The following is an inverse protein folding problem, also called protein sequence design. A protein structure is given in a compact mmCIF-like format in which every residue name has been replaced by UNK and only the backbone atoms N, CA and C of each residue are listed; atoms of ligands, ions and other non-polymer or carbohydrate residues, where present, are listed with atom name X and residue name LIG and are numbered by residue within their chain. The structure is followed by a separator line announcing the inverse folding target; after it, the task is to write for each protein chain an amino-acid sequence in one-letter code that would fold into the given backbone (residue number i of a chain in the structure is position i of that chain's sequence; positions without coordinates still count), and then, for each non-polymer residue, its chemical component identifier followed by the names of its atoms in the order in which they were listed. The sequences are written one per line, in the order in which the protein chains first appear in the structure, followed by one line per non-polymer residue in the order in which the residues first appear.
data_IF_305710327923
#
_entry.id   IF_305710327923
#
_cell.length_a   1.000
_cell.length_b   1.000
_cell.length_c   1.000
_cell.angle_alpha   90.00
_cell.angle_beta   90.00
_cell.angle_gamma   90.00
#
_symmetry.space_group_name_H-M   'P 1'
#
loop_
_entity.id
_entity.type
_entity.pdbx_description
1 polymer ?
#
# COMPACT_ATOMS: atom_id res chain seq x y z
N UNK A 1 -28.66 38.51 7.50
CA UNK A 1 -27.34 37.48 7.02
C UNK A 1 -28.07 36.58 5.89
N UNK A 2 -28.07 36.69 4.95
CA UNK A 2 -28.16 35.67 3.47
C UNK A 2 -27.11 34.68 4.26
N UNK A 3 -28.05 33.51 3.85
CA UNK A 3 -27.00 32.02 4.72
C UNK A 3 -26.37 32.03 3.51
N UNK A 4 -24.71 32.05 3.25
CA UNK A 4 -23.40 31.52 2.58
C UNK A 4 -23.96 30.01 2.15
N UNK A 5 -24.29 30.36 0.85
CA UNK A 5 -24.69 28.70 0.41
C UNK A 5 -22.94 27.83 0.97
N UNK A 6 -23.18 26.45 1.64
CA UNK A 6 -22.05 25.72 1.78
C UNK A 6 -21.63 24.56 0.71
N UNK A 7 -19.99 24.66 0.68
CA UNK A 7 -19.21 23.88 -0.27
C UNK A 7 -20.43 22.41 -0.48
N UNK A 8 -20.54 21.79 0.42
CA UNK A 8 -20.58 20.84 -0.33
C UNK A 8 -22.35 20.47 -0.36
N UNK A 9 -23.25 21.47 -0.64
CA UNK A 9 -24.24 21.68 -1.23
C UNK A 9 -24.23 22.05 -2.67
N UNK A 10 -23.58 23.04 -2.74
CA UNK A 10 -23.06 22.97 -4.12
C UNK A 10 -22.06 22.43 -5.38
N UNK A 11 -21.15 21.42 -4.28
CA UNK A 11 -20.51 20.69 -5.05
C UNK A 11 -21.82 19.25 -4.94
N UNK A 12 -22.84 18.93 -4.74
CA UNK A 12 -23.44 17.85 -4.46
C UNK A 12 -23.83 17.26 -5.98
N UNK A 13 -24.07 18.38 -6.84
CA UNK A 13 -24.41 18.18 -8.30
C UNK A 13 -23.51 18.07 -9.37
N UNK A 14 -23.57 17.02 -10.38
CA UNK A 14 -22.84 16.87 -11.26
C UNK A 14 -22.50 17.65 -12.05
N UNK A 15 -23.80 18.66 -12.91
CA UNK A 15 -22.95 19.43 -13.30
C UNK A 15 -22.85 21.05 -13.06
N UNK A 16 -22.48 21.18 -11.61
CA UNK A 16 -21.56 22.17 -11.06
C UNK A 16 -20.30 21.74 -10.69
N UNK A 17 -19.78 20.04 -10.57
CA UNK A 17 -18.95 19.54 -10.43
C UNK A 17 -18.26 20.08 -12.37
N UNK A 18 -18.84 19.51 -13.13
CA UNK A 18 -18.57 19.71 -14.39
C UNK A 18 -18.04 21.07 -15.22
N UNK A 19 -18.67 22.01 -14.37
CA UNK A 19 -18.64 23.52 -14.81
C UNK A 19 -17.19 24.16 -13.69
N UNK A 20 -17.25 23.08 -12.80
CA UNK A 20 -15.87 23.64 -11.77
C UNK A 20 -14.83 22.97 -12.56
N UNK A 21 -14.23 21.62 -13.12
CA UNK A 21 -13.39 20.82 -14.12
C UNK A 21 -13.28 21.24 -15.51
N UNK A 22 -14.36 22.11 -16.10
CA UNK A 22 -14.52 22.88 -16.94
C UNK A 22 -13.04 24.54 -16.69
N UNK A 23 -13.38 25.09 -15.60
CA UNK A 23 -12.44 26.07 -15.20
C UNK A 23 -11.39 26.05 -14.60
N UNK A 24 -11.02 25.30 -14.47
CA UNK A 24 -9.78 24.27 -13.79
C UNK A 24 -8.41 24.57 -14.72
N UNK A 25 -9.32 24.06 -16.12
CA UNK A 25 -8.07 24.15 -17.15
C UNK A 25 -7.97 25.39 -17.65
N UNK A 26 -8.69 26.24 -17.56
CA UNK A 26 -8.54 27.87 -18.02
C UNK A 26 -8.46 29.45 -16.91
N UNK A 27 -7.52 30.37 -17.49
CA UNK A 27 -7.59 30.97 -16.27
C UNK A 27 -9.28 31.85 -16.47
N UNK A 28 -10.08 31.84 -17.53
CA UNK A 28 -12.05 31.80 -17.22
C UNK A 28 -12.53 32.09 -18.49
N UNK A 29 -14.05 31.90 -18.48
CA UNK A 29 -14.56 31.17 -19.48
C UNK A 29 -15.77 31.98 -19.63
N UNK A 30 -16.12 32.59 -20.67
CA UNK A 30 -17.67 33.05 -20.93
C UNK A 30 -18.91 32.23 -20.47
N UNK A 31 -20.14 32.79 -20.55
CA UNK A 31 -21.19 31.76 -19.89
C UNK A 31 -21.95 31.59 -21.58
N UNK A 32 -21.30 31.44 -22.45
CA UNK A 32 -22.47 31.48 -23.93
C UNK A 32 -20.86 29.67 -24.11
N UNK A 33 -19.79 29.85 -24.05
CA UNK A 33 -18.96 28.87 -24.34
C UNK A 33 -19.11 27.67 -23.07
N UNK A 34 -19.12 27.91 -21.36
CA UNK A 34 -20.02 27.19 -20.65
C UNK A 34 -21.10 26.23 -21.03
N UNK A 35 -21.88 26.95 -21.55
CA UNK A 35 -23.57 26.57 -22.12
C UNK A 35 -22.91 25.93 -23.37
N UNK A 36 -22.10 25.56 -24.16
CA UNK A 36 -21.92 24.65 -25.12
C UNK A 36 -21.32 23.48 -24.54
N UNK A 37 -21.27 23.22 -23.84
CA UNK A 37 -20.89 22.03 -22.75
C UNK A 37 -22.00 21.31 -22.47
N UNK A 38 -23.30 21.64 -22.31
CA UNK A 38 -23.78 20.79 -21.59
C UNK A 38 -25.45 21.14 -22.73
N UNK A 39 -26.11 19.95 -22.79
CA UNK A 39 -27.67 20.05 -23.45
C UNK A 39 -28.40 20.35 -22.51
N UNK A 40 -28.33 21.13 -21.37
CA UNK A 40 -29.39 22.38 -20.76
C UNK A 40 -28.98 23.79 -21.23
N UNK A 41 -29.98 24.29 -21.55
CA UNK A 41 -29.79 26.14 -22.17
C UNK A 41 -29.16 26.69 -20.87
N UNK A 42 -29.08 28.10 -21.35
CA UNK A 42 -28.14 28.83 -20.89
C UNK A 42 -28.70 29.37 -19.21
N UNK A 43 -29.77 29.48 -18.77
CA UNK A 43 -30.48 29.74 -17.75
C UNK A 43 -30.45 29.07 -16.79
N UNK A 44 -29.99 27.45 -17.28
CA UNK A 44 -30.07 26.70 -15.97
C UNK A 44 -28.45 26.57 -15.63
N UNK A 45 -27.93 26.83 -17.02
CA UNK A 45 -26.10 26.83 -16.73
C UNK A 45 -26.27 28.08 -15.61
N UNK A 46 -26.78 29.22 -16.13
CA UNK A 46 -26.87 30.67 -15.20
C UNK A 46 -26.89 30.31 -13.83
N UNK A 47 -27.82 29.60 -13.23
CA UNK A 47 -28.49 29.03 -12.42
C UNK A 47 -27.50 28.25 -11.53
N UNK A 48 -26.39 27.10 -12.27
CA UNK A 48 -25.68 26.66 -11.56
C UNK A 48 -24.43 27.48 -10.84
N UNK A 49 -24.27 28.53 -11.96
CA UNK A 49 -22.76 29.29 -11.61
C UNK A 49 -23.34 30.32 -10.67
N UNK A 50 -24.64 30.82 -10.33
CA UNK A 50 -25.09 31.62 -9.51
C UNK A 50 -24.46 30.84 -7.86
N UNK A 51 -25.22 29.39 -7.91
CA UNK A 51 -24.91 28.28 -6.68
C UNK A 51 -23.94 28.32 -6.20
N UNK A 52 -22.89 27.86 -7.28
CA UNK A 52 -21.16 28.35 -7.59
C UNK A 52 -20.23 29.10 -6.72
N UNK A 53 -21.16 30.20 -7.55
CA UNK A 53 -20.61 31.89 -7.02
C UNK A 53 -21.22 32.10 -5.46
N UNK A 54 -22.48 31.74 -4.78
CA UNK A 54 -22.85 32.07 -3.70
C UNK A 54 -21.77 31.15 -2.76
N UNK A 55 -21.67 29.93 -3.01
CA UNK A 55 -20.68 29.00 -2.62
C UNK A 55 -18.86 29.57 -2.34
N UNK A 56 -19.04 30.62 -3.50
CA UNK A 56 -17.16 30.97 -3.49
C UNK A 56 -16.55 30.45 -4.06
N UNK A 57 -17.08 29.03 -5.35
CA UNK A 57 -16.32 28.62 -6.09
C UNK A 57 -16.34 28.98 -7.10
N UNK A 58 -16.48 30.09 -7.80
CA UNK A 58 -16.82 30.57 -8.44
C UNK A 58 -16.66 32.49 -8.61
N UNK A 59 -15.83 32.83 -9.39
CA UNK A 59 -15.92 34.17 -9.41
C UNK A 59 -16.36 34.54 -10.73
N UNK A 60 -17.21 35.77 -11.13
CA UNK A 60 -17.63 36.03 -12.05
C UNK A 60 -17.04 37.88 -12.28
N UNK A 61 -16.89 38.26 -13.91
CA UNK A 61 -16.51 39.97 -13.99
C UNK A 61 -16.86 40.34 -15.33
N UNK A 62 -17.74 41.43 -15.22
CA UNK A 62 -18.18 41.83 -16.68
C UNK A 62 -17.01 42.19 -17.84
N UNK A 63 -17.01 41.89 -18.98
CA UNK A 63 -16.16 42.07 -19.85
C UNK A 63 -17.29 42.28 -21.27
N UNK A 64 -16.92 43.98 -21.33
CA UNK A 64 -18.35 44.29 -22.32
C UNK A 64 -20.01 43.81 -22.37
N UNK A 65 -20.25 42.75 -23.38
CA UNK A 65 -21.67 42.24 -22.99
C UNK A 65 -21.32 40.91 -22.45
N UNK A 66 -20.38 40.58 -21.94
CA UNK A 66 -20.70 39.03 -21.31
C UNK A 66 -19.80 38.98 -20.06
N UNK A 67 -20.27 37.78 -19.53
CA UNK A 67 -20.25 37.87 -18.06
C UNK A 67 -18.95 36.62 -18.32
N UNK A 68 -17.66 36.53 -17.51
CA UNK A 68 -16.98 35.81 -17.29
C UNK A 68 -16.14 35.08 -16.07
N UNK A 69 -16.50 33.61 -16.17
CA UNK A 69 -16.31 33.25 -14.87
C UNK A 69 -14.96 32.55 -14.37
N UNK A 70 -14.61 32.56 -13.30
CA UNK A 70 -13.02 32.02 -13.38
C UNK A 70 -13.51 30.52 -11.82
N UNK A 71 -12.32 29.95 -11.80
CA UNK A 71 -12.51 28.58 -10.63
C UNK A 71 -12.02 29.57 -9.31
N UNK A 72 -12.67 29.43 -8.35
CA UNK A 72 -11.82 29.69 -7.32
C UNK A 72 -11.70 28.05 -6.32
N UNK A 73 -10.58 27.68 -6.41
CA UNK A 73 -10.78 26.37 -5.28
C UNK A 73 -10.33 26.66 -3.92
N UNK A 74 -10.45 27.47 -3.63
CA UNK A 74 -10.03 27.92 -1.76
C UNK A 74 -10.76 26.98 -1.12
N UNK A 75 -12.40 27.31 -1.20
CA UNK A 75 -13.65 26.56 -0.95
C UNK A 75 -13.40 25.06 -0.35
N UNK A 76 -12.85 24.49 -1.46
CA UNK A 76 -12.91 23.02 -1.98
C UNK A 76 -12.11 22.16 -0.67
N UNK A 77 -10.95 23.21 0.08
CA UNK A 77 -9.92 22.91 1.09
C UNK A 77 -10.87 21.93 2.50
N UNK A 78 -12.22 22.75 2.24
CA UNK A 78 -13.44 22.04 3.62
C UNK A 78 -13.62 21.04 3.11
N UNK A 79 -14.07 20.27 1.79
CA UNK A 79 -14.58 19.14 1.07
C UNK A 79 -13.17 18.09 1.69
N UNK A 80 -11.74 18.39 1.31
CA UNK A 80 -10.44 17.69 1.66
C UNK A 80 -10.48 17.67 2.95
N UNK A 81 -10.63 18.78 3.75
CA UNK A 81 -9.78 17.96 5.22
C UNK A 81 -11.32 17.32 5.78
N UNK A 82 -12.59 17.35 5.42
CA UNK A 82 -13.85 16.87 5.72
C UNK A 82 -13.36 15.19 5.24
N UNK A 83 -13.00 14.85 4.28
CA UNK A 83 -12.64 13.95 3.54
C UNK A 83 -11.74 12.98 4.15
N UNK A 84 -10.37 13.77 4.38
CA UNK A 84 -9.22 13.31 5.32
C UNK A 84 -9.47 12.13 6.38
N UNK A 85 -10.73 12.94 7.28
CA UNK A 85 -11.02 12.51 8.63
C UNK A 85 -12.30 11.17 8.78
N UNK A 86 -12.19 11.12 7.31
CA UNK A 86 -12.79 9.61 7.34
C UNK A 86 -11.79 8.29 6.38
N UNK A 87 -10.74 9.26 5.81
CA UNK A 87 -9.85 8.36 5.28
C UNK A 87 -9.21 7.65 6.05
N UNK A 88 -8.72 8.11 6.80
CA UNK A 88 -8.34 7.40 8.54
C UNK A 88 -9.41 6.56 9.22
N UNK A 89 -10.88 6.75 9.17
CA UNK A 89 -11.96 5.75 9.55
C UNK A 89 -11.43 4.36 8.97
N UNK A 90 -11.86 5.03 7.69
CA UNK A 90 -12.01 3.66 6.58
C UNK A 90 -10.63 2.93 6.24
N UNK A 91 -9.31 3.65 6.61
CA UNK A 91 -8.50 2.43 6.41
C UNK A 91 -8.40 1.79 7.79
N UNK A 92 -8.71 2.66 9.17
CA UNK A 92 -9.02 1.89 10.68
C UNK A 92 -9.89 0.50 10.39
N UNK A 93 -10.89 0.91 9.74
CA UNK A 93 -11.99 0.01 9.57
C UNK A 93 -11.84 -1.52 8.15
N UNK A 94 -11.30 -0.71 7.27
CA UNK A 94 -10.61 -1.74 6.53
C UNK A 94 -9.31 -2.56 6.92
N UNK A 95 -8.49 -2.04 7.63
CA UNK A 95 -7.70 -3.09 8.47
C UNK A 95 -8.30 -3.96 9.81
N UNK A 96 -9.51 -3.33 10.23
CA UNK A 96 -10.30 -4.45 10.83
C UNK A 96 -11.30 -5.43 10.41
N UNK A 97 -11.65 -5.00 9.00
CA UNK A 97 -12.71 -5.83 8.38
C UNK A 97 -11.00 -6.83 8.04
N UNK A 98 -10.11 -6.65 7.27
CA UNK A 98 -9.15 -7.25 6.90
C UNK A 98 -8.70 -8.32 8.03
N UNK A 99 -8.69 -7.98 9.06
CA UNK A 99 -7.90 -8.74 10.95
C UNK A 99 -9.75 -9.30 10.68
N UNK A 100 -10.73 -9.14 10.61
CA UNK A 100 -11.51 -10.25 10.27
C UNK A 100 -11.79 -11.18 9.49
N UNK A 101 -11.85 -10.84 8.54
CA UNK A 101 -11.44 -11.90 7.16
C UNK A 101 -10.18 -12.49 7.31
N UNK A 102 -9.22 -12.16 7.80
CA UNK A 102 -8.29 -12.95 8.48
C UNK A 102 -8.61 -13.83 8.99
N UNK A 103 -8.56 -13.34 10.20
CA UNK A 103 -9.35 -14.09 11.32
C UNK A 103 -10.42 -15.46 10.91
N UNK A 104 -11.85 -15.33 10.31
CA UNK A 104 -12.34 -16.09 9.16
C UNK A 104 -11.64 -17.07 8.15
N UNK A 105 -10.18 -16.14 7.36
CA UNK A 105 -9.49 -17.22 6.96
C UNK A 105 -9.01 -18.83 7.69
N UNK A 106 -8.65 -17.64 9.46
CA UNK A 106 -7.60 -18.86 10.03
C UNK A 106 -8.28 -19.74 11.01
N UNK A 107 -9.83 -19.36 10.83
CA UNK A 107 -10.74 -20.40 11.22
C UNK A 107 -10.60 -21.74 10.45
N UNK A 108 -9.88 -21.74 9.21
CA UNK A 108 -10.13 -22.41 8.11
C UNK A 108 -8.84 -22.87 8.10
N UNK A 109 -7.37 -22.25 8.74
CA UNK A 109 -6.07 -22.60 8.57
C UNK A 109 -5.54 -22.06 9.75
N UNK A 110 -5.49 -23.76 10.64
CA UNK A 110 -5.30 -24.02 12.08
C UNK A 110 -3.64 -23.56 12.19
N UNK A 111 -3.50 -22.57 12.57
CA UNK A 111 -1.36 -21.99 12.69
C UNK A 111 -1.54 -21.64 14.22
N UNK A 112 -1.19 -21.54 15.02
CA UNK A 112 -1.08 -21.17 16.74
C UNK A 112 0.02 -19.92 16.35
N UNK A 113 0.05 -18.91 16.78
CA UNK A 113 0.96 -18.02 17.40
C UNK A 113 0.78 -18.52 18.89
N UNK A 114 2.24 -18.74 18.73
CA UNK A 114 2.98 -19.28 19.88
C UNK A 114 3.92 -18.28 20.02
N UNK A 115 3.85 -17.34 21.08
CA UNK A 115 5.43 -16.29 21.47
C UNK A 115 5.38 -15.03 20.65
N UNK A 116 4.76 -14.76 19.51
CA UNK A 116 4.63 -13.51 19.01
C UNK A 116 6.44 -13.06 17.70
N UNK A 117 6.01 -14.78 17.82
CA UNK A 117 7.03 -15.05 16.41
C UNK A 117 6.23 -15.20 15.25
N UNK A 118 7.12 -15.26 14.26
CA UNK A 118 6.06 -15.35 12.74
C UNK A 118 6.67 -16.77 12.38
N UNK A 119 5.53 -17.53 12.26
CA UNK A 119 5.69 -18.99 11.94
C UNK A 119 4.82 -19.33 10.90
N UNK A 120 5.29 -19.55 9.71
CA UNK A 120 4.73 -20.10 8.11
C UNK A 120 5.31 -21.36 7.96
N UNK A 121 4.13 -22.14 7.12
CA UNK A 121 4.33 -23.59 6.27
C UNK A 121 4.17 -23.00 4.67
N UNK A 122 4.83 -23.36 4.26
CA UNK A 122 4.91 -23.30 2.76
C UNK A 122 4.89 -25.07 2.13
N UNK A 123 4.37 -25.49 0.91
CA UNK A 123 4.16 -26.73 0.01
C UNK A 123 4.68 -26.22 -1.73
N UNK A 124 5.61 -26.56 -1.77
CA UNK A 124 6.19 -26.59 -3.35
C UNK A 124 6.04 -27.80 -4.05
N UNK A 125 5.58 -27.64 -5.40
CA UNK A 125 5.50 -28.90 -6.59
C UNK A 125 7.53 -28.61 -7.17
N UNK A 126 8.09 -28.69 -6.09
CA UNK A 126 9.61 -28.03 -6.90
C UNK A 126 10.50 -29.79 -5.91
N UNK A 127 11.64 -29.79 -6.30
CA UNK A 127 12.69 -30.90 -5.32
C UNK A 127 13.36 -29.84 -4.54
N UNK A 128 13.63 -30.42 -3.40
CA UNK A 128 14.57 -29.59 -2.29
C UNK A 128 15.73 -28.69 -2.83
N UNK A 129 16.60 -29.17 -3.71
CA UNK A 129 17.19 -28.82 -4.43
C UNK A 129 17.07 -27.48 -4.89
N UNK A 130 15.80 -27.76 -5.90
CA UNK A 130 15.41 -26.10 -6.67
C UNK A 130 15.17 -25.07 -5.39
N UNK A 131 14.37 -25.55 -4.76
CA UNK A 131 13.71 -24.74 -3.60
C UNK A 131 15.27 -24.17 -2.55
N UNK A 132 16.34 -25.23 -2.22
CA UNK A 132 17.75 -24.53 -1.55
C UNK A 132 18.03 -23.81 -2.27
N UNK A 133 18.38 -23.97 -3.89
CA UNK A 133 18.75 -23.03 -4.74
C UNK A 133 18.12 -21.45 -4.55
N UNK A 134 17.29 -21.69 -4.69
CA UNK A 134 16.01 -20.59 -4.53
C UNK A 134 16.37 -19.52 -3.48
N UNK A 135 16.75 -20.38 -2.48
CA UNK A 135 17.00 -19.23 -0.94
C UNK A 135 18.36 -19.35 -1.28
N UNK A 136 19.55 -19.55 -1.36
CA UNK A 136 21.13 -19.55 -1.20
C UNK A 136 21.65 -18.79 -2.36
N UNK A 137 20.95 -18.96 -3.87
CA UNK A 137 22.10 -18.00 -5.02
C UNK A 137 21.01 -16.20 -5.34
N UNK A 138 22.17 -15.68 -5.18
CA UNK A 138 21.88 -14.64 -5.03
C UNK A 138 21.08 -13.80 -6.23
N UNK A 139 21.29 -14.55 -7.23
CA UNK A 139 20.52 -13.49 -8.45
C UNK A 139 19.30 -14.21 -8.78
N UNK A 140 18.70 -15.17 -8.31
CA UNK A 140 17.57 -16.30 -7.58
C UNK A 140 16.37 -15.41 -6.41
N UNK A 141 17.41 -14.80 -5.25
CA UNK A 141 17.18 -14.53 -4.05
C UNK A 141 16.24 -13.14 -4.48
N UNK A 142 17.29 -12.34 -5.43
CA UNK A 142 16.82 -10.96 -6.30
C UNK A 142 15.72 -11.03 -6.54
N UNK A 143 15.06 -12.67 -7.39
CA UNK A 143 13.55 -12.40 -8.21
C UNK A 143 12.94 -12.21 -7.40
N UNK A 144 12.80 -12.34 -5.82
CA UNK A 144 11.57 -13.17 -5.15
C UNK A 144 11.68 -12.18 -4.04
N UNK A 145 12.88 -11.90 -3.20
CA UNK A 145 13.05 -10.51 -1.95
C UNK A 145 13.51 -9.32 -2.36
N UNK A 146 15.05 -9.06 -2.71
CA UNK A 146 15.58 -7.78 -2.68
C UNK A 146 17.36 -8.23 -3.82
N UNK A 147 17.25 -7.23 -4.01
CA UNK A 147 18.79 -6.93 -4.89
C UNK A 147 19.36 -7.62 -3.21
N UNK A 148 21.09 -8.27 -3.65
CA UNK A 148 21.72 -8.55 -2.43
C UNK A 148 23.45 -9.08 -2.89
N UNK A 149 23.90 -9.23 -1.88
CA UNK A 149 25.31 -9.77 -2.19
C UNK A 149 25.21 -10.84 -1.30
N UNK A 150 23.80 -11.75 -1.17
CA UNK A 150 24.02 -13.37 -0.50
C UNK A 150 25.21 -14.10 -0.78
N UNK A 151 25.64 -14.85 0.06
CA UNK A 151 26.80 -16.03 0.04
C UNK A 151 26.05 -17.39 1.26
N UNK A 152 26.00 -18.49 1.21
CA UNK A 152 25.48 -18.91 2.07
C UNK A 152 26.68 -19.65 2.47
N UNK A 153 27.06 -18.70 3.24
CA UNK A 153 28.66 -18.99 4.42
C UNK A 153 28.66 -18.89 5.78
N UNK A 154 28.85 -19.05 7.01
CA UNK A 154 28.49 -18.83 8.09
C UNK A 154 29.39 -17.52 8.94
N UNK A 155 29.24 -17.14 9.18
CA UNK A 155 29.78 -15.55 9.23
C UNK A 155 29.82 -14.76 8.05
N UNK A 156 29.49 -15.01 7.07
CA UNK A 156 29.26 -14.18 5.61
C UNK A 156 28.34 -12.71 6.27
N UNK A 157 28.93 -11.57 5.95
CA UNK A 157 27.74 -10.21 6.48
C UNK A 157 27.39 -10.14 4.75
N UNK A 158 25.88 -9.66 4.51
CA UNK A 158 25.66 -9.00 3.39
C UNK A 158 24.58 -8.11 3.44
N UNK A 159 23.41 -7.65 2.42
CA UNK A 159 22.91 -6.60 2.50
C UNK A 159 21.90 -7.14 1.73
N UNK A 160 20.40 -7.17 2.02
CA UNK A 160 19.70 -6.68 0.76
C UNK A 160 19.26 -5.26 0.91
N UNK A 161 18.73 -5.05 -0.37
CA UNK A 161 18.40 -3.85 -1.06
C UNK A 161 17.30 -3.17 -1.28
N UNK A 162 16.35 -2.26 -1.04
CA UNK A 162 15.03 -1.62 -2.09
C UNK A 162 15.57 0.10 -2.31
N UNK A 163 14.56 0.56 -2.87
CA UNK A 163 14.59 2.07 -2.59
C UNK A 163 14.61 2.61 -1.72
N UNK A 164 15.69 3.72 -1.41
CA UNK A 164 15.49 4.61 -0.24
C UNK A 164 14.15 5.35 -0.45
N UNK A 165 13.31 5.43 1.08
CA UNK A 165 12.85 7.04 1.00
C UNK A 165 13.12 7.99 2.11
N UNK A 166 11.95 8.88 2.34
CA UNK A 166 12.25 9.68 3.53
C UNK A 166 12.43 9.26 4.78
N UNK A 167 11.56 7.96 5.03
CA UNK A 167 11.95 7.68 6.19
C UNK A 167 12.78 6.16 7.11
N UNK A 168 13.53 5.55 5.55
CA UNK A 168 14.20 4.47 5.57
C UNK A 168 15.20 4.77 4.28
N UNK A 169 16.55 4.25 4.52
CA UNK A 169 17.64 4.31 4.20
C UNK A 169 17.87 2.79 2.83
N UNK A 170 16.62 1.98 2.80
CA UNK A 170 16.42 1.01 1.71
C UNK A 170 17.23 -0.34 2.28
N UNK A 171 18.24 -0.16 3.07
CA UNK A 171 19.21 -1.31 3.62
C UNK A 171 18.89 -2.12 4.74
N UNK A 172 18.83 -3.77 4.38
CA UNK A 172 18.77 -4.63 5.67
C UNK A 172 19.89 -5.23 5.92
N UNK A 173 21.05 -5.47 6.71
CA UNK A 173 21.95 -6.01 7.25
C UNK A 173 21.70 -7.43 7.89
N UNK A 174 22.25 -8.02 7.06
CA UNK A 174 22.22 -10.04 7.91
C UNK A 174 23.50 -9.96 7.96
N UNK A 175 24.08 -11.49 8.22
CA UNK A 175 24.71 -12.20 8.96
C UNK A 175 24.18 -13.71 9.16
N UNK A 176 24.89 -13.96 7.87
CA UNK A 176 24.26 -16.22 8.11
C UNK A 176 25.11 -16.40 9.68
N UNK A 177 24.08 -17.13 9.69
CA UNK A 177 24.35 -18.06 11.18
C UNK A 177 24.33 -19.64 11.22
N UNK A 178 23.92 -20.06 10.61
CA UNK A 178 23.86 -21.49 9.71
C UNK A 178 23.24 -21.86 8.73
N UNK A 179 24.19 -22.95 8.21
CA UNK A 179 24.02 -23.41 6.49
C UNK A 179 24.18 -24.98 6.46
N UNK A 180 22.99 -25.90 6.81
CA UNK A 180 23.13 -27.13 6.22
C UNK A 180 22.40 -27.48 5.40
N UNK A 181 23.25 -27.72 4.05
CA UNK A 181 22.56 -27.77 2.54
C UNK A 181 22.40 -28.99 2.71
N UNK A 182 20.80 -29.54 2.08
CA UNK A 182 19.81 -28.67 1.70
C UNK A 182 18.67 -27.92 2.09
N UNK A 183 18.83 -28.57 4.00
CA UNK A 183 17.83 -28.85 4.55
C UNK A 183 17.80 -27.65 5.44
N UNK A 184 18.65 -26.79 6.18
CA UNK A 184 18.30 -25.53 7.24
C UNK A 184 19.26 -24.24 6.43
N UNK A 185 18.75 -23.38 6.62
CA UNK A 185 19.35 -22.11 6.36
C UNK A 185 18.95 -21.12 7.77
N UNK A 186 19.90 -19.96 8.17
CA UNK A 186 19.35 -19.28 9.14
C UNK A 186 20.50 -17.53 8.90
N UNK A 187 19.84 -16.88 9.23
CA UNK A 187 20.52 -15.51 9.10
C UNK A 187 20.05 -14.62 10.04
N UNK A 188 20.91 -13.57 10.38
CA UNK A 188 20.11 -12.03 10.60
C UNK A 188 19.73 -11.29 9.81
N UNK A 189 17.75 -10.68 10.08
CA UNK A 189 17.70 -9.77 9.27
C UNK A 189 17.45 -8.34 10.15
N UNK A 190 17.89 -7.32 10.28
CA UNK A 190 18.28 -6.30 11.13
C UNK A 190 18.02 -4.87 9.96
N UNK A 191 17.10 -4.08 10.43
CA UNK A 191 16.65 -3.03 9.65
C UNK A 191 15.46 -2.05 10.49
N UNK A 192 15.44 -0.92 10.28
CA UNK A 192 14.83 -0.02 11.13
C UNK A 192 15.25 0.02 12.75
N UNK A 193 16.29 0.17 12.78
CA UNK A 193 16.40 -0.42 14.46
C UNK A 193 15.88 -1.67 15.14
N UNK A 194 15.48 -2.80 14.28
CA UNK A 194 14.85 -3.79 14.54
C UNK A 194 16.11 -5.10 14.33
N UNK A 195 16.46 -6.37 15.16
CA UNK A 195 17.37 -6.68 14.51
C UNK A 195 16.63 -8.76 14.97
N UNK A 196 16.12 -9.13 14.23
CA UNK A 196 15.60 -11.01 13.91
C UNK A 196 16.53 -11.54 13.49
N UNK A 197 16.32 -13.18 13.87
CA UNK A 197 16.99 -13.95 13.01
C UNK A 197 15.85 -14.91 12.34
N UNK A 198 15.97 -14.56 11.10
CA UNK A 198 15.28 -15.70 10.15
C UNK A 198 15.82 -17.26 10.10
N UNK A 199 14.92 -18.32 10.31
CA UNK A 199 15.24 -19.78 10.01
C UNK A 199 14.18 -20.00 8.84
N UNK A 200 14.75 -20.64 7.94
CA UNK A 200 14.20 -21.81 6.72
C UNK A 200 14.27 -23.28 7.01
N UNK A 201 13.90 -24.16 7.43
CA UNK A 201 13.48 -25.49 7.40
C UNK A 201 13.09 -26.19 5.95
N UNK A 202 13.76 -27.10 5.42
CA UNK A 202 13.71 -27.77 3.80
C UNK A 202 13.02 -29.48 4.40
N UNK A 203 12.07 -30.29 4.36
CA UNK A 203 11.98 -31.25 4.26
C UNK A 203 11.68 -31.85 3.08
N UNK A 204 11.99 -32.56 2.32
CA UNK A 204 11.40 -33.77 1.27
C UNK A 204 10.33 -34.42 1.57
N UNK A 205 8.78 -34.07 1.32
CA UNK A 205 7.74 -34.78 1.24
C UNK A 205 8.03 -35.87 0.48
N UNK A 206 7.80 -36.09 -0.79
CA UNK A 206 7.55 -36.95 -1.13
C UNK A 206 8.92 -36.83 -2.92
N UNK A 207 9.11 -37.38 -3.78
CA UNK A 207 9.90 -37.15 -5.15
C UNK A 207 9.11 -35.79 -5.60
N UNK A 208 9.92 -34.27 -5.81
CA UNK A 208 9.82 -33.41 -6.80
C UNK A 208 8.86 -32.21 -5.43
N UNK A 209 8.41 -32.73 -4.47
CA UNK A 209 7.47 -32.03 -3.43
C UNK A 209 8.37 -32.12 -2.12
N UNK A 210 8.46 -30.72 -1.69
CA UNK A 210 8.49 -30.04 -0.47
C UNK A 210 8.10 -29.04 0.39
N UNK A 211 8.24 -29.37 1.43
CA UNK A 211 7.44 -28.45 2.73
C UNK A 211 8.79 -27.45 3.21
N UNK A 212 8.16 -26.05 3.26
CA UNK A 212 9.62 -24.98 3.60
C UNK A 212 8.60 -24.28 4.67
N UNK A 213 9.82 -24.45 5.86
CA UNK A 213 8.74 -23.72 7.37
C UNK A 213 10.03 -22.55 7.22
N UNK A 214 9.30 -21.74 7.31
CA UNK A 214 10.01 -20.56 7.97
C UNK A 214 9.33 -20.21 9.30
N UNK A 215 10.66 -19.43 10.26
CA UNK A 215 10.37 -18.96 11.32
C UNK A 215 11.48 -17.57 11.29
N UNK A 216 10.53 -16.69 12.08
CA UNK A 216 11.34 -15.42 12.31
C UNK A 216 11.21 -14.92 13.72
N UNK A 217 11.79 -15.02 14.61
CA UNK A 217 12.19 -14.81 16.16
C UNK A 217 12.94 -13.39 16.43
N UNK A 218 13.04 -13.57 17.78
CA UNK A 218 13.73 -12.05 18.36
C UNK A 218 13.63 -10.43 17.92
N UNK A 219 11.83 -10.50 17.42
CA UNK A 219 11.31 -8.89 17.71
C UNK A 219 11.76 -8.49 19.09
N UNK A 220 11.94 -7.11 19.65
CA UNK A 220 11.99 -6.35 20.30
C UNK A 220 10.95 -6.34 21.50
N UNK A 221 10.53 -6.03 22.77
CA UNK A 221 9.60 -6.33 23.28
C UNK A 221 8.58 -5.39 23.06
N UNK A 222 8.94 -3.66 22.40
CA UNK A 222 8.43 -2.70 21.67
C UNK A 222 7.64 -3.27 20.48
N UNK A 223 8.29 -3.41 19.70
CA UNK A 223 7.73 -4.45 18.93
C UNK A 223 6.38 -5.73 18.83
N UNK A 224 6.78 -6.04 19.96
CA UNK A 224 5.39 -7.36 20.48
C UNK A 224 4.84 -6.49 21.16
N UNK A 225 4.79 -4.87 21.77
CA UNK A 225 3.58 -4.26 22.22
C UNK A 225 2.59 -3.66 21.03
N UNK A 226 4.17 -3.37 20.55
CA UNK A 226 2.92 -2.53 19.26
C UNK A 226 1.60 -3.13 18.32
N UNK A 227 0.59 -2.88 18.74
CA UNK A 227 -0.09 -3.90 17.54
C UNK A 227 -0.02 -4.06 16.41
N UNK A 228 -0.18 -5.46 15.51
CA UNK A 228 0.18 -4.90 14.15
C UNK A 228 1.35 -5.13 13.09
N UNK A 229 2.64 -4.50 13.76
CA UNK A 229 3.81 -4.77 13.74
C UNK A 229 4.25 -5.98 13.43
N UNK A 230 3.81 -7.18 13.88
CA UNK A 230 4.38 -9.15 13.71
C UNK A 230 3.40 -8.99 11.98
N UNK A 231 2.26 -8.41 12.61
CA UNK A 231 1.03 -8.73 11.00
C UNK A 231 1.80 -8.34 9.99
N UNK A 232 2.53 -6.93 10.17
CA UNK A 232 3.33 -6.53 8.62
C UNK A 232 4.36 -7.33 8.31
N UNK A 233 4.81 -8.12 9.36
CA UNK A 233 6.06 -8.86 8.79
C UNK A 233 5.76 -10.12 8.51
N UNK A 234 4.48 -11.40 9.03
CA UNK A 234 3.81 -11.67 8.21
C UNK A 234 3.35 -11.90 6.79
N UNK A 235 2.64 -10.67 6.65
CA UNK A 235 2.38 -9.92 5.64
C UNK A 235 3.53 -10.38 4.41
N UNK A 236 4.49 -9.74 4.67
CA UNK A 236 5.44 -8.97 3.53
C UNK A 236 6.02 -10.99 3.42
N UNK A 237 6.37 -11.42 4.35
CA UNK A 237 6.98 -12.86 3.74
C UNK A 237 5.66 -13.83 3.30
N UNK A 238 4.67 -14.01 3.47
CA UNK A 238 3.55 -14.41 2.62
C UNK A 238 3.70 -14.26 1.16
N UNK A 239 3.91 -12.60 1.21
CA UNK A 239 4.04 -12.10 -0.25
C UNK A 239 5.05 -12.78 -1.16
N UNK A 240 6.73 -12.61 -0.20
CA UNK A 240 7.73 -12.88 -0.60
C UNK A 240 7.45 -14.61 -1.03
N UNK A 241 6.83 -15.59 -0.51
CA UNK A 241 6.55 -17.04 -0.98
C UNK A 241 5.83 -17.14 -1.76
N UNK A 242 4.58 -16.04 -2.22
CA UNK A 242 3.80 -16.07 -3.77
C UNK A 242 4.97 -16.04 -4.74
N UNK A 243 6.17 -15.28 -4.51
CA UNK A 243 6.94 -14.42 -5.35
C UNK A 243 7.79 -15.63 -5.74
N UNK A 244 8.24 -16.21 -4.44
CA UNK A 244 9.09 -17.82 -4.83
C UNK A 244 8.29 -18.42 -5.62
N UNK A 245 7.34 -19.18 -5.67
CA UNK A 245 6.45 -20.03 -5.76
C UNK A 245 6.19 -19.95 -7.43
N UNK A 246 6.50 -18.63 -8.05
CA UNK A 246 6.58 -17.85 -9.17
C UNK A 246 7.84 -18.37 -9.89
N UNK A 247 8.71 -18.14 -8.79
CA UNK A 247 10.50 -18.76 -9.63
C UNK A 247 10.75 -19.83 -9.54
N UNK A 248 9.92 -20.58 -9.14
CA UNK A 248 9.93 -22.14 -8.59
C UNK A 248 9.54 -22.91 -10.24
N UNK A 249 8.00 -22.57 -10.61
CA UNK A 249 7.45 -22.68 -11.65
C UNK A 249 7.96 -22.13 -13.15
N UNK A 250 9.24 -21.99 -13.34
CA UNK A 250 9.69 -21.30 -14.34
C UNK A 250 10.68 -21.83 -15.15
#
# INVERSE_FOLDING_TARGET
MEAERDVFTAIADVNRRKILRLLADVDEMPLHELTAHFEMGRTAVSKHLAILKEAKLVTSRKVGRETRYQLNPKPLREVRNWVSFYEDFWQGRLAQLAVLLEKQKMSTLEGKIMNADVILDFQYTSSIEQVWKALTESDILEQWILANDFKPVVGHTFQFKSEPNEYWDGIIDGEVLEVDEPHKLSYIWASAGETTTVVWTLTEVSEGKTDLHFEMTGFSEETKATPGAIDGAVYSWTEFAKKLKTVLEK
#
